data_IF_564928343309
#
_entry.id   IF_564928343309
#
_cell.length_a   1.000
_cell.length_b   1.000
_cell.length_c   1.000
_cell.angle_alpha   90.00
_cell.angle_beta   90.00
_cell.angle_gamma   90.00
#
_symmetry.space_group_name_H-M   'P 1'
#
loop_
_entity.id
_entity.type
_entity.pdbx_description
1 polymer ?
#
# COMPACT_ATOMS: atom_id res chain seq x y z
N UNK A 1 -15.20 23.95 4.53
CA UNK A 1 -15.46 23.99 5.44
C UNK A 1 -14.67 23.18 6.26
N UNK A 2 -13.46 23.73 6.52
CA UNK A 2 -12.38 23.19 7.41
C UNK A 2 -11.90 23.04 8.74
N UNK A 3 -12.63 23.88 9.23
CA UNK A 3 -11.83 24.70 10.85
C UNK A 3 -13.43 24.47 11.40
N UNK A 4 -13.47 23.81 12.17
CA UNK A 4 -14.85 23.32 13.71
C UNK A 4 -14.01 23.55 14.68
N UNK A 5 -14.03 24.63 15.40
CA UNK A 5 -13.63 24.67 16.51
C UNK A 5 -14.00 24.56 18.15
N UNK A 6 -15.47 23.67 17.38
CA UNK A 6 -16.20 22.89 18.87
C UNK A 6 -16.45 21.71 18.81
N UNK A 7 -15.41 21.19 17.99
CA UNK A 7 -14.60 19.57 18.27
C UNK A 7 -13.56 19.58 18.45
N UNK A 8 -13.53 18.35 19.56
CA UNK A 8 -12.63 17.50 20.00
C UNK A 8 -12.57 16.31 18.83
N UNK A 9 -11.20 16.07 18.67
CA UNK A 9 -10.60 15.15 17.65
C UNK A 9 -10.29 14.07 18.40
N UNK A 10 -10.39 12.37 18.25
CA UNK A 10 -9.70 11.81 18.73
C UNK A 10 -8.26 11.52 18.62
N UNK A 11 -7.17 11.09 19.57
CA UNK A 11 -5.56 11.67 19.71
C UNK A 11 -5.17 12.89 19.56
N UNK A 12 -6.35 13.77 20.01
CA UNK A 12 -5.46 14.93 20.23
C UNK A 12 -5.37 15.62 21.88
N UNK A 13 -4.35 16.13 22.30
CA UNK A 13 -4.28 16.26 24.04
C UNK A 13 -4.92 17.84 24.31
N UNK A 14 -5.57 17.61 25.49
CA UNK A 14 -5.93 18.99 26.20
C UNK A 14 -4.44 19.62 26.84
N UNK A 15 -4.29 20.69 26.31
CA UNK A 15 -2.74 21.87 26.63
C UNK A 15 -3.23 22.53 27.97
N UNK A 16 -4.64 22.55 27.75
CA UNK A 16 -5.23 23.85 29.03
C UNK A 16 -6.25 23.95 29.07
N UNK A 17 -7.15 24.29 30.48
CA UNK A 17 -8.64 24.18 30.00
C UNK A 17 -9.02 23.06 30.97
N UNK A 18 -10.64 23.20 31.22
CA UNK A 18 -11.05 21.78 30.92
C UNK A 18 -12.85 22.22 30.05
N UNK A 19 -13.32 20.87 29.92
CA UNK A 19 -14.67 20.77 29.03
C UNK A 19 -15.19 19.77 28.95
N UNK A 20 -16.78 19.90 28.75
CA UNK A 20 -17.74 18.91 29.05
C UNK A 20 -18.14 19.01 27.39
N UNK A 21 -18.43 17.68 26.82
CA UNK A 21 -18.87 17.57 25.34
C UNK A 21 -19.77 16.23 25.26
N UNK A 22 -20.18 16.45 24.05
CA UNK A 22 -21.00 15.13 23.95
C UNK A 22 -20.20 14.63 22.73
N UNK A 23 -20.31 12.67 23.08
CA UNK A 23 -19.37 12.04 22.20
C UNK A 23 -20.39 11.65 20.76
N UNK A 24 -19.70 11.92 19.73
CA UNK A 24 -20.62 12.10 18.10
C UNK A 24 -19.71 11.18 17.84
N UNK A 25 -18.79 10.27 17.48
CA UNK A 25 -18.48 9.23 16.99
C UNK A 25 -17.58 8.60 17.91
N UNK A 26 -17.43 7.00 17.31
CA UNK A 26 -16.34 6.37 18.47
C UNK A 26 -15.64 5.18 16.94
N UNK A 27 -14.66 4.87 17.49
CA UNK A 27 -13.29 3.68 17.06
C UNK A 27 -13.55 4.10 15.18
N UNK A 28 -14.26 3.42 14.47
CA UNK A 28 -13.88 3.31 13.43
C UNK A 28 -14.27 4.68 12.50
N UNK A 29 -15.33 5.26 12.90
CA UNK A 29 -16.84 6.26 12.71
C UNK A 29 -15.83 7.91 12.70
N UNK A 30 -14.78 7.49 13.96
CA UNK A 30 -14.03 9.05 14.25
C UNK A 30 -12.79 9.21 12.59
N UNK A 31 -12.86 10.30 13.01
CA UNK A 31 -12.28 11.36 11.69
C UNK A 31 -10.43 10.19 11.83
N UNK A 32 -10.39 10.04 12.91
CA UNK A 32 -8.47 9.14 13.26
C UNK A 32 -8.96 7.90 12.82
N UNK A 33 -10.12 7.12 13.05
CA UNK A 33 -10.71 6.14 12.73
C UNK A 33 -10.53 6.28 10.98
N UNK A 34 -11.71 6.87 10.33
CA UNK A 34 -11.21 7.14 8.71
C UNK A 34 -10.02 7.21 8.34
N UNK A 35 -8.92 7.97 9.03
CA UNK A 35 -7.61 8.14 8.68
C UNK A 35 -6.60 6.90 8.32
N UNK A 36 -6.89 6.16 9.49
CA UNK A 36 -6.47 4.80 9.99
C UNK A 36 -6.71 3.72 8.28
N UNK A 37 -7.84 3.86 8.41
CA UNK A 37 -9.12 2.57 7.48
C UNK A 37 -8.56 3.38 6.21
N UNK A 38 -8.00 4.55 5.54
CA UNK A 38 -7.57 5.40 4.24
C UNK A 38 -6.23 4.36 4.61
N UNK A 39 -5.60 4.64 5.50
CA UNK A 39 -3.72 4.10 5.20
C UNK A 39 -3.97 2.49 5.00
N UNK A 40 -4.61 2.12 5.38
CA UNK A 40 -4.82 0.60 5.44
C UNK A 40 -5.07 -0.15 4.18
N UNK A 41 -5.95 0.83 3.30
CA UNK A 41 -6.62 0.29 1.91
C UNK A 41 -5.23 0.95 0.81
N UNK A 42 -4.57 1.84 2.09
CA UNK A 42 -3.20 1.39 0.50
C UNK A 42 -2.40 0.15 0.17
N UNK A 43 -3.00 0.03 -0.66
CA UNK A 43 -2.61 -1.75 -0.95
C UNK A 43 -0.57 -1.51 -1.82
N UNK A 44 -0.87 -2.96 -1.53
CA UNK A 44 1.14 -3.00 -1.22
C UNK A 44 1.42 -2.64 -2.73
N UNK A 45 1.69 -1.57 -3.41
CA UNK A 45 1.54 -1.78 -5.08
C UNK A 45 2.63 -1.37 -4.92
N UNK A 46 3.13 -2.68 -5.92
CA UNK A 46 4.62 -3.28 -6.50
C UNK A 46 5.36 -1.47 -7.01
N UNK A 47 6.31 -1.23 -6.67
CA UNK A 47 7.11 0.10 -7.12
C UNK A 47 7.19 -0.21 -8.57
N UNK A 48 7.23 0.84 -8.75
CA UNK A 48 7.68 1.17 -10.55
C UNK A 48 9.02 0.56 -10.93
N UNK A 49 10.16 0.28 -9.82
CA UNK A 49 11.00 0.12 -10.03
C UNK A 49 11.02 -1.81 -9.82
N UNK A 50 10.15 -1.93 -8.93
CA UNK A 50 10.21 -3.70 -9.03
C UNK A 50 9.21 -4.12 -10.23
N UNK A 51 8.30 -3.46 -10.83
CA UNK A 51 7.73 -3.82 -12.04
C UNK A 51 8.66 -3.64 -13.11
N UNK A 52 9.29 -2.93 -13.10
CA UNK A 52 10.38 -2.67 -14.43
C UNK A 52 11.42 -3.88 -14.62
N UNK A 53 12.27 -4.05 -13.14
CA UNK A 53 12.99 -5.78 -12.91
C UNK A 53 11.88 -6.40 -13.20
N UNK A 54 10.71 -6.40 -12.49
CA UNK A 54 10.61 -8.04 -12.79
C UNK A 54 10.02 -7.92 -14.88
N UNK A 55 9.99 -7.04 -15.19
CA UNK A 55 9.69 -7.31 -16.75
C UNK A 55 11.04 -7.68 -17.46
N UNK A 56 12.11 -6.74 -16.99
CA UNK A 56 13.53 -7.51 -17.58
C UNK A 56 14.10 -8.93 -17.56
N UNK A 57 13.71 -9.24 -15.74
CA UNK A 57 13.99 -10.38 -15.36
C UNK A 57 12.83 -11.72 -16.77
N UNK A 58 11.83 -11.54 -16.32
CA UNK A 58 11.17 -12.61 -17.14
C UNK A 58 11.55 -12.80 -18.28
N UNK A 59 11.91 -11.64 -19.26
CA UNK A 59 12.81 -11.51 -20.77
C UNK A 59 13.78 -12.50 -20.98
N UNK A 60 14.87 -12.40 -19.91
CA UNK A 60 15.90 -12.56 -20.06
C UNK A 60 15.80 -14.28 -19.60
N UNK A 61 14.96 -14.51 -18.72
CA UNK A 61 14.77 -16.36 -18.44
C UNK A 61 13.88 -16.43 -19.60
N UNK A 62 13.30 -16.61 -20.44
CA UNK A 62 12.29 -16.40 -21.67
C UNK A 62 13.68 -16.91 -22.53
N UNK A 63 14.42 -15.98 -22.94
CA UNK A 63 15.64 -16.14 -23.93
C UNK A 63 16.45 -17.23 -23.27
N UNK A 64 17.22 -17.36 -22.07
CA UNK A 64 17.69 -18.58 -21.85
C UNK A 64 17.21 -19.20 -21.62
N UNK A 65 15.97 -19.86 -21.48
CA UNK A 65 15.31 -21.12 -21.63
C UNK A 65 15.22 -21.62 -22.68
N UNK A 66 14.65 -20.51 -23.74
CA UNK A 66 14.81 -21.06 -25.61
C UNK A 66 16.28 -21.55 -25.58
N UNK A 67 17.02 -21.13 -25.53
CA UNK A 67 18.52 -20.98 -25.90
C UNK A 67 18.91 -22.84 -25.10
N UNK A 68 18.63 -22.98 -24.05
CA UNK A 68 18.97 -24.21 -23.96
C UNK A 68 17.88 -25.34 -24.33
N UNK A 69 16.69 -25.54 -24.66
CA UNK A 69 15.77 -26.21 -24.98
C UNK A 69 16.16 -26.57 -26.57
N UNK A 70 16.86 -25.35 -27.36
CA UNK A 70 17.40 -25.56 -28.62
C UNK A 70 18.78 -26.57 -28.38
N UNK A 71 19.37 -26.09 -27.90
CA UNK A 71 20.71 -26.71 -27.54
C UNK A 71 20.70 -28.01 -27.16
N UNK A 72 19.59 -28.60 -26.24
CA UNK A 72 19.44 -29.65 -25.58
C UNK A 72 18.65 -30.34 -26.74
N UNK A 73 17.40 -29.88 -27.73
CA UNK A 73 17.34 -30.40 -28.70
C UNK A 73 17.83 -31.01 -29.95
N UNK A 74 18.62 -29.85 -30.28
CA UNK A 74 20.24 -30.51 -31.15
C UNK A 74 20.75 -31.40 -31.04
N UNK A 75 21.03 -31.45 -29.50
CA UNK A 75 21.89 -32.97 -29.15
C UNK A 75 21.14 -34.24 -29.09
N UNK A 76 20.11 -33.63 -28.78
CA UNK A 76 19.15 -35.43 -29.23
C UNK A 76 18.50 -36.02 -30.88
N UNK A 77 18.81 -34.45 -31.56
CA UNK A 77 18.66 -35.17 -33.08
C UNK A 77 19.83 -35.92 -33.79
N UNK A 78 20.83 -35.43 -32.90
CA UNK A 78 22.24 -36.09 -33.76
C UNK A 78 22.87 -37.13 -33.23
#
# INVERSE_FOLDING_TARGET
MADRTNMGYSGSMVVNGNGIGVVVATGMATELGKISGLMQQVDDQKTPIEKSVHGLSKKLMIIAAVIIAVTIGYDLVK
#
